data_IF_557613654459
#
_entry.id   IF_557613654459
#
_cell.length_a   1.000
_cell.length_b   1.000
_cell.length_c   1.000
_cell.angle_alpha   90.00
_cell.angle_beta   90.00
_cell.angle_gamma   90.00
#
_symmetry.space_group_name_H-M   'P 1'
#
loop_
_entity.id
_entity.type
_entity.pdbx_description
1 polymer ?
#
# COMPACT_ATOMS: atom_id res chain seq x y z
N UNK A 1 10.70 31.32 14.83
CA UNK A 1 11.82 30.38 13.62
C UNK A 1 11.29 29.78 13.02
N UNK A 2 10.59 29.24 11.94
CA UNK A 2 10.28 28.35 10.69
C UNK A 2 11.20 27.25 10.51
N UNK A 3 10.69 26.19 11.30
CA UNK A 3 11.46 24.75 10.87
C UNK A 3 11.29 24.18 9.99
N UNK A 4 12.30 24.15 8.93
CA UNK A 4 11.91 23.25 7.92
C UNK A 4 12.49 21.64 8.16
N UNK A 5 12.06 20.79 7.01
CA UNK A 5 13.15 19.37 6.57
C UNK A 5 12.84 19.53 5.17
N UNK A 6 13.86 18.71 4.97
CA UNK A 6 13.59 18.00 3.47
C UNK A 6 12.87 16.51 3.64
N UNK A 7 11.87 16.76 2.96
CA UNK A 7 10.69 16.02 2.46
C UNK A 7 9.93 15.32 1.00
N UNK A 8 9.15 14.46 0.49
CA UNK A 8 8.99 13.69 -0.11
C UNK A 8 7.09 15.19 -0.38
N UNK A 9 7.10 16.25 -1.33
CA UNK A 9 5.97 16.35 -1.19
C UNK A 9 5.28 15.37 -2.30
N UNK A 10 3.44 15.53 -2.08
CA UNK A 10 2.86 14.56 -3.00
C UNK A 10 1.62 15.49 -3.47
N UNK A 11 0.61 15.29 -4.32
CA UNK A 11 0.08 16.29 -5.32
C UNK A 11 -0.97 17.00 -4.43
N UNK A 12 -1.27 16.41 -3.30
CA UNK A 12 -2.43 16.36 -2.13
C UNK A 12 -1.76 17.76 -1.50
N UNK A 13 -0.90 18.23 -1.48
CA UNK A 13 0.05 18.47 -0.57
C UNK A 13 0.70 17.99 0.69
N UNK A 14 0.64 16.91 0.90
CA UNK A 14 1.06 15.85 1.98
C UNK A 14 2.32 15.68 1.85
N UNK A 15 3.33 15.40 3.14
CA UNK A 15 4.98 15.45 3.17
C UNK A 15 5.17 14.14 3.72
N UNK A 16 5.80 13.28 2.76
CA UNK A 16 7.07 11.94 3.68
C UNK A 16 8.29 12.35 3.92
N UNK A 17 8.57 11.45 4.80
CA UNK A 17 9.57 11.63 5.40
C UNK A 17 10.55 9.96 4.52
N UNK A 18 9.89 9.51 3.79
CA UNK A 18 10.96 8.62 3.17
C UNK A 18 9.82 8.41 1.26
N UNK A 19 9.88 7.92 0.56
CA UNK A 19 9.95 7.54 -0.66
C UNK A 19 9.91 6.49 -0.81
N UNK A 20 8.72 5.41 -0.57
CA UNK A 20 8.44 4.22 -0.93
C UNK A 20 7.98 3.65 -2.42
N UNK A 21 8.18 2.78 -2.90
CA UNK A 21 7.44 1.96 -3.15
C UNK A 21 6.41 0.83 -2.77
N UNK A 22 4.93 0.42 -2.44
CA UNK A 22 4.30 -0.18 -1.75
C UNK A 22 3.66 -1.46 -3.01
N UNK A 23 4.12 -2.89 -2.27
CA UNK A 23 3.54 -3.98 -3.07
C UNK A 23 2.40 -4.55 -2.28
N UNK A 24 1.34 -4.19 -2.47
CA UNK A 24 0.21 -4.57 -1.48
C UNK A 24 -0.58 -5.50 -2.10
N UNK A 25 -0.37 -6.96 -1.17
CA UNK A 25 -1.36 -8.18 -1.62
C UNK A 25 -2.75 -7.37 -0.57
N UNK A 26 -3.65 -7.68 -1.99
CA UNK A 26 -5.71 -7.78 -1.34
C UNK A 26 -6.13 -8.96 -0.58
N UNK A 27 -5.13 -9.80 -0.57
CA UNK A 27 -5.53 -11.13 0.22
C UNK A 27 -4.08 -11.90 0.74
N UNK A 28 -4.06 -12.39 1.86
CA UNK A 28 -3.51 -13.35 1.91
C UNK A 28 -2.75 -14.23 1.25
N UNK A 29 -3.33 -14.97 0.53
CA UNK A 29 -2.82 -15.70 -0.75
C UNK A 29 -2.04 -14.79 -1.46
N UNK A 30 -2.22 -13.85 -1.81
CA UNK A 30 -1.31 -12.80 -2.63
C UNK A 30 -0.01 -12.44 -1.85
N UNK A 31 0.44 -12.55 -0.37
CA UNK A 31 1.42 -12.16 0.36
C UNK A 31 2.74 -12.66 -0.24
N UNK A 32 2.76 -13.83 -0.54
CA UNK A 32 3.98 -14.45 -1.22
C UNK A 32 4.43 -14.33 -2.46
N UNK A 33 3.45 -14.08 -2.89
CA UNK A 33 3.56 -12.95 -4.74
C UNK A 33 3.88 -11.50 -4.19
N UNK A 34 3.35 -10.96 -3.84
CA UNK A 34 3.78 -9.21 -2.88
C UNK A 34 5.34 -9.42 -2.28
N UNK A 35 5.58 -10.32 -1.57
CA UNK A 35 6.88 -10.17 -1.03
C UNK A 35 8.10 -10.15 -2.10
N UNK A 36 7.48 -11.46 -3.23
CA UNK A 36 8.35 -12.02 -4.09
C UNK A 36 9.04 -10.64 -4.88
N UNK A 37 7.99 -9.99 -5.00
CA UNK A 37 7.87 -8.58 -6.34
C UNK A 37 8.95 -7.82 -5.41
N UNK A 38 8.38 -7.60 -4.21
CA UNK A 38 9.13 -6.56 -3.25
C UNK A 38 10.52 -6.77 -2.91
N UNK A 39 11.30 -8.21 -3.07
CA UNK A 39 12.45 -8.72 -2.72
C UNK A 39 13.09 -8.45 -4.26
N UNK A 40 12.66 -8.64 -5.07
CA UNK A 40 13.45 -8.08 -6.49
C UNK A 40 13.74 -6.53 -6.33
N UNK A 41 13.85 -5.55 -5.77
CA UNK A 41 13.63 -4.34 -6.12
C UNK A 41 14.09 -3.60 -4.70
N UNK A 42 15.35 -3.30 -4.83
CA UNK A 42 15.66 -2.35 -3.34
C UNK A 42 14.90 -1.36 -3.06
N UNK A 43 14.36 -0.80 -1.93
CA UNK A 43 13.62 -0.37 -0.92
C UNK A 43 12.29 0.13 -1.16
N UNK A 44 11.89 -1.12 -1.68
CA UNK A 44 10.21 -1.60 -2.10
C UNK A 44 9.75 -2.33 -0.97
N UNK A 45 8.64 -1.99 -0.53
CA UNK A 45 8.25 -2.86 0.81
C UNK A 45 6.40 -3.54 0.21
N UNK A 46 6.88 -5.29 1.03
CA UNK A 46 5.59 -5.75 1.14
C UNK A 46 4.54 -5.41 2.22
N UNK A 47 3.32 -5.25 1.71
CA UNK A 47 2.00 -4.68 2.82
C UNK A 47 1.25 -5.98 2.08
N UNK A 48 0.51 -6.25 3.68
CA UNK A 48 -0.57 -7.65 3.20
C UNK A 48 -1.59 -7.64 4.72
N UNK A 49 -2.60 -8.24 3.82
CA UNK A 49 -3.81 -8.31 5.02
C UNK A 49 -3.96 -9.51 5.82
N UNK A 50 -4.20 -10.04 6.56
CA UNK A 50 -4.53 -11.42 7.39
C UNK A 50 -6.23 -11.39 7.77
N UNK A 51 -7.16 -11.23 7.19
CA UNK A 51 -8.73 -11.14 7.35
C UNK A 51 -8.96 -12.12 6.50
N UNK A 52 -8.85 -12.79 5.84
CA UNK A 52 -8.43 -13.63 5.13
C UNK A 52 -9.37 -12.84 3.31
N UNK A 53 -10.23 -13.52 3.09
CA UNK A 53 -11.28 -13.11 1.81
C UNK A 53 -12.60 -12.77 2.06
N UNK A 54 -12.59 -12.24 2.96
CA UNK A 54 -14.05 -11.75 4.08
C UNK A 54 -13.99 -10.17 3.57
N UNK A 55 -14.82 -9.91 3.02
CA UNK A 55 -14.65 -8.06 2.93
C UNK A 55 -15.08 -7.63 3.77
N UNK A 56 -14.71 -6.10 4.35
CA UNK A 56 -14.34 -5.59 5.54
C UNK A 56 -14.06 -4.04 5.90
N UNK A 57 -14.80 -3.15 5.61
CA UNK A 57 -14.92 -2.03 5.20
C UNK A 57 -13.41 -1.37 6.35
N UNK A 58 -12.82 -1.96 7.85
CA UNK A 58 -12.13 -2.14 8.48
C UNK A 58 -10.93 -1.82 7.69
N UNK A 59 -10.77 -3.23 6.78
CA UNK A 59 -9.48 -3.75 6.08
C UNK A 59 -9.32 -2.65 5.54
N UNK A 60 -10.52 -2.32 4.61
CA UNK A 60 -10.35 -1.82 3.30
C UNK A 60 -9.72 -0.52 3.28
N UNK A 61 -10.40 0.21 5.03
CA UNK A 61 -10.15 1.35 5.27
C UNK A 61 -8.07 1.50 5.71
N UNK A 62 -7.77 0.64 6.01
CA UNK A 62 -6.52 0.19 6.38
C UNK A 62 -5.71 0.09 5.45
N UNK A 63 -6.07 -0.89 4.23
CA UNK A 63 -5.25 -0.84 3.11
C UNK A 63 -5.13 0.70 2.45
N UNK A 64 -6.24 1.04 2.19
CA UNK A 64 -6.42 2.10 1.85
C UNK A 64 -5.62 3.57 2.47
N UNK A 65 -5.51 3.65 3.52
CA UNK A 65 -4.63 4.37 4.47
C UNK A 65 -3.62 4.10 4.69
N UNK A 66 -3.32 2.74 4.52
CA UNK A 66 -1.86 2.74 4.44
C UNK A 66 -0.85 2.81 2.97
N UNK A 67 -1.81 3.01 1.48
CA UNK A 67 -1.25 3.08 0.31
C UNK A 67 -1.42 5.15 0.61
N UNK A 68 -2.48 5.49 1.00
CA UNK A 68 -2.52 7.30 1.21
C UNK A 68 -1.35 7.77 1.94
N UNK A 69 -0.56 6.88 2.82
CA UNK A 69 0.55 7.25 3.81
C UNK A 69 1.65 8.11 2.83
N UNK A 70 1.80 9.59 3.61
CA UNK A 70 2.88 10.61 2.97
C UNK A 70 4.19 9.83 1.77
N UNK A 71 4.81 8.81 3.17
CA UNK A 71 5.75 7.96 2.48
C UNK A 71 5.81 6.85 1.67
N UNK A 72 4.39 7.00 0.92
CA UNK A 72 4.47 6.01 0.12
C UNK A 72 4.19 7.16 -1.50
N UNK A 73 4.86 6.50 -2.54
CA UNK A 73 5.10 7.33 -3.78
C UNK A 73 4.03 6.69 -4.73
N UNK A 74 4.14 5.46 -4.59
CA UNK A 74 2.79 4.26 -5.31
C UNK A 74 2.81 3.16 -4.60
N UNK A 75 1.63 2.35 -5.23
CA UNK A 75 1.30 1.22 -4.45
C UNK A 75 0.84 0.85 -5.98
N UNK A 76 1.58 -0.90 -5.86
CA UNK A 76 1.70 -1.99 -6.39
C UNK A 76 0.26 -2.80 -6.02
N UNK A 77 -0.97 -2.41 -6.90
CA UNK A 77 -2.28 -4.03 -6.14
C UNK A 77 -1.98 -5.56 -6.88
N UNK A 78 -1.72 -6.30 -5.40
CA UNK A 78 -1.79 -7.31 -6.15
C UNK A 78 -2.82 -8.97 -5.72
N UNK A 79 -3.67 -8.92 -6.70
CA UNK A 79 -4.46 -9.94 -6.06
C UNK A 79 -4.42 -11.49 -7.12
N UNK A 80 -5.59 -12.57 -6.88
CA UNK A 80 -5.32 -13.69 -7.39
C UNK A 80 -6.16 -13.69 -7.67
N UNK A 81 -7.34 -13.08 -7.65
CA UNK A 81 -9.04 -12.85 -8.45
C UNK A 81 -9.96 -13.86 -7.67
N UNK A 82 -9.80 -14.25 -6.19
CA UNK A 82 -10.79 -14.82 -5.31
C UNK A 82 -10.70 -14.42 -4.43
N UNK A 83 -10.62 -13.07 -4.18
CA UNK A 83 -10.90 -12.15 -3.05
C UNK A 83 -11.90 -11.63 -2.99
N UNK A 84 -11.97 -11.13 -1.24
CA UNK A 84 -13.40 -11.04 -0.80
C UNK A 84 -13.93 -9.27 -1.46
N UNK A 85 -12.86 -8.39 -1.64
CA UNK A 85 -12.69 -7.20 -1.61
C UNK A 85 -11.78 -6.99 -3.31
N UNK A 86 -12.21 -6.50 -4.35
CA UNK A 86 -11.82 -6.42 -5.71
C UNK A 86 -10.34 -5.55 -5.98
N UNK A 87 -9.34 -6.17 -6.69
CA UNK A 87 -8.25 -4.43 -6.26
C UNK A 87 -8.94 -3.27 -6.68
N UNK A 88 -9.90 -3.04 -7.58
CA UNK A 88 -10.78 -2.11 -8.31
C UNK A 88 -11.46 -1.19 -7.13
N UNK A 89 -11.89 -1.99 -6.16
CA UNK A 89 -12.33 -1.34 -4.65
C UNK A 89 -11.45 -0.85 -4.16
N UNK A 90 -10.25 -0.84 -3.77
CA UNK A 90 -9.38 -0.61 -3.26
C UNK A 90 -8.33 0.40 -3.82
N UNK A 91 -8.85 0.67 -4.96
CA UNK A 91 -7.81 1.67 -5.89
C UNK A 91 -8.03 3.29 -5.73
N UNK A 92 -8.33 3.60 -4.97
CA UNK A 92 -7.98 4.85 -4.18
C UNK A 92 -6.81 4.59 -3.14
N UNK A 93 -5.86 3.97 -3.64
CA UNK A 93 -4.84 4.10 -2.56
C UNK A 93 -3.45 5.40 -2.97
#
# INVERSE_FOLDING_TARGET
MITTFQGYERLDGSVGVRNRIVVMAVADCAEPVARMIAGGVEGVVAISQHHGCIAGEMVANTLIGAGKNPNVAGVLLVGMGCEGMSVDSLGNV
#
